data_IF_857020814932
#
_entry.id   IF_857020814932
#
_cell.length_a   1.000
_cell.length_b   1.000
_cell.length_c   1.000
_cell.angle_alpha   90.00
_cell.angle_beta   90.00
_cell.angle_gamma   90.00
#
_symmetry.space_group_name_H-M   'P 1'
#
loop_
_entity.id
_entity.type
_entity.pdbx_description
1 polymer ?
#
# COMPACT_ATOMS: atom_id res chain seq x y z
N UNK A 1 44.66 0.51 -9.27
CA UNK A 1 43.68 1.11 -8.24
C UNK A 1 43.03 1.87 -8.37
N UNK A 2 41.69 2.41 -9.16
CA UNK A 2 41.35 3.96 -9.61
C UNK A 2 39.99 4.21 -8.15
N UNK A 3 41.26 5.05 -7.36
CA UNK A 3 40.45 5.93 -6.37
C UNK A 3 39.62 7.16 -7.48
N UNK A 4 38.25 6.82 -7.28
CA UNK A 4 37.49 8.39 -8.20
C UNK A 4 37.42 9.33 -7.11
N UNK A 5 37.58 10.22 -7.39
CA UNK A 5 37.27 11.81 -7.13
C UNK A 5 35.86 12.11 -6.31
N UNK A 6 35.25 11.62 -5.49
CA UNK A 6 33.98 11.64 -5.15
C UNK A 6 34.21 13.22 -4.66
N UNK A 7 33.24 14.48 -5.28
CA UNK A 7 33.19 15.71 -5.28
C UNK A 7 31.40 15.76 -5.01
N UNK A 8 31.32 14.48 -3.75
CA UNK A 8 29.74 14.73 -3.59
C UNK A 8 29.68 15.38 -2.77
N UNK A 9 28.54 16.52 -2.81
CA UNK A 9 28.24 17.63 -1.75
C UNK A 9 27.70 17.03 -0.75
N UNK A 10 27.96 17.80 0.57
CA UNK A 10 27.31 16.94 2.28
C UNK A 10 26.04 17.28 1.88
N UNK A 11 25.10 18.37 0.86
CA UNK A 11 23.69 18.39 0.24
C UNK A 11 23.47 16.63 -0.40
N UNK A 12 24.37 16.62 -1.58
CA UNK A 12 23.75 15.56 -2.14
C UNK A 12 24.30 14.30 -1.39
N UNK A 13 24.68 13.98 -0.50
CA UNK A 13 24.90 12.91 0.55
C UNK A 13 23.68 12.95 1.66
N UNK A 14 23.10 14.02 2.28
CA UNK A 14 22.11 14.21 3.05
C UNK A 14 20.79 13.99 1.89
N UNK A 15 20.65 14.35 0.83
CA UNK A 15 19.59 14.52 0.17
C UNK A 15 19.78 12.23 -0.18
N UNK A 16 20.60 12.21 -0.64
CA UNK A 16 20.32 10.57 -0.82
C UNK A 16 21.05 9.43 0.02
N UNK A 17 20.88 9.80 1.41
CA UNK A 17 20.51 8.90 2.73
C UNK A 17 19.17 9.45 2.94
N UNK A 18 18.25 10.68 3.19
CA UNK A 18 17.20 10.79 3.51
C UNK A 18 16.46 9.36 2.53
N UNK A 19 16.88 9.68 0.94
CA UNK A 19 15.88 8.75 -0.39
C UNK A 19 16.11 7.32 0.26
N UNK A 20 16.91 6.86 0.98
CA UNK A 20 17.86 5.49 1.29
C UNK A 20 17.08 5.02 2.30
N UNK A 21 16.82 6.19 3.57
CA UNK A 21 15.79 6.25 4.77
C UNK A 21 14.54 5.95 4.44
N UNK A 22 13.37 6.34 3.95
CA UNK A 22 13.05 6.46 3.10
C UNK A 22 12.53 5.69 2.50
N UNK A 23 13.28 4.82 1.33
CA UNK A 23 13.00 3.80 1.03
C UNK A 23 13.06 2.20 1.93
N UNK A 24 13.49 2.53 2.60
CA UNK A 24 13.06 1.37 4.16
C UNK A 24 12.08 1.40 5.01
N UNK A 25 11.29 2.61 5.16
CA UNK A 25 10.15 2.68 5.56
C UNK A 25 9.10 2.63 4.87
N UNK A 26 9.49 2.96 3.56
CA UNK A 26 8.25 2.38 2.69
C UNK A 26 7.43 0.74 2.29
N UNK A 27 6.60 0.99 2.27
CA UNK A 27 6.36 -0.12 1.51
C UNK A 27 6.88 -1.09 0.14
N UNK A 28 7.16 -2.15 0.16
CA UNK A 28 8.16 -2.48 -0.56
C UNK A 28 7.36 -2.32 -2.05
N UNK A 29 7.18 -1.47 -3.08
CA UNK A 29 6.26 -1.72 -3.92
C UNK A 29 6.95 -2.55 -5.32
N UNK A 30 5.97 -3.39 -5.69
CA UNK A 30 6.85 -4.31 -6.78
C UNK A 30 6.03 -4.31 -8.40
N UNK A 31 6.49 -3.60 -9.88
CA UNK A 31 5.37 -4.11 -10.64
C UNK A 31 4.79 -5.39 -10.78
N UNK A 32 4.74 -6.19 -10.01
CA UNK A 32 3.98 -7.72 -9.66
C UNK A 32 2.48 -6.89 -8.79
N UNK A 33 2.92 -5.67 -8.51
CA UNK A 33 2.02 -5.20 -7.45
C UNK A 33 0.30 -4.83 -8.53
N UNK A 34 1.39 -4.44 -9.67
CA UNK A 34 0.08 -3.76 -10.55
C UNK A 34 -0.43 -5.04 -11.56
N UNK A 35 -0.01 -6.49 -11.16
CA UNK A 35 -0.59 -7.64 -12.15
C UNK A 35 -1.69 -8.37 -11.42
N UNK A 36 -2.76 -8.19 -12.37
CA UNK A 36 -4.18 -8.78 -11.72
C UNK A 36 -5.00 -7.44 -11.33
N UNK A 37 -4.84 -6.68 -11.45
CA UNK A 37 -5.69 -5.48 -10.88
C UNK A 37 -6.86 -5.27 -12.10
N UNK A 38 -6.76 -5.87 -13.29
CA UNK A 38 -7.62 -5.95 -13.50
C UNK A 38 -9.16 -6.95 -13.95
N UNK A 39 -8.76 -7.95 -12.67
CA UNK A 39 -9.33 -9.24 -12.54
C UNK A 39 -10.10 -8.36 -11.08
N UNK A 40 -11.25 -7.74 -11.60
CA UNK A 40 -12.63 -7.65 -10.71
C UNK A 40 -13.46 -8.47 -10.76
N UNK A 41 -13.31 -9.50 -11.48
CA UNK A 41 -14.05 -11.10 -11.70
C UNK A 41 -14.26 -11.49 -9.75
N UNK A 42 -15.77 -11.93 -9.52
CA UNK A 42 -15.72 -12.43 -8.50
C UNK A 42 -16.03 -13.77 -8.37
N UNK A 43 -14.71 -14.56 -7.44
CA UNK A 43 -14.58 -15.46 -7.23
C UNK A 43 -15.21 -15.57 -5.91
N UNK A 44 -16.96 -16.05 -5.92
CA UNK A 44 -17.37 -15.88 -4.99
C UNK A 44 -17.20 -17.71 -4.61
N UNK A 45 -16.43 -18.01 -3.97
CA UNK A 45 -15.61 -19.03 -3.18
C UNK A 45 -14.76 -18.50 -2.50
N UNK A 46 -14.92 -18.43 -1.03
CA UNK A 46 -13.95 -18.43 0.14
C UNK A 46 -14.70 -18.37 1.24
N UNK A 47 -15.24 -19.69 1.50
CA UNK A 47 -16.43 -20.00 2.83
C UNK A 47 -15.71 -19.71 4.01
N UNK A 48 -15.32 -18.21 4.55
CA UNK A 48 -14.87 -17.93 5.62
C UNK A 48 -15.12 -16.44 6.28
N UNK A 49 -16.41 -16.84 6.56
CA UNK A 49 -17.54 -15.01 7.04
C UNK A 49 -16.09 -14.27 8.08
N UNK A 50 -15.53 -13.97 7.81
CA UNK A 50 -14.55 -13.01 8.70
C UNK A 50 -15.38 -11.88 8.50
N UNK A 51 -15.76 -11.42 9.76
CA UNK A 51 -16.39 -10.04 10.36
C UNK A 51 -15.78 -8.82 10.50
N UNK A 52 -15.26 -7.77 9.77
CA UNK A 52 -14.47 -6.76 10.44
C UNK A 52 -15.11 -5.62 10.20
N UNK A 53 -15.24 -4.79 11.34
CA UNK A 53 -15.82 -3.34 10.96
C UNK A 53 -14.78 -2.33 11.51
N UNK A 54 -14.60 -1.62 10.66
CA UNK A 54 -13.84 -0.22 10.65
C UNK A 54 -14.03 0.77 11.60
N UNK A 55 -13.66 1.40 12.00
CA UNK A 55 -13.82 2.64 13.47
C UNK A 55 -13.20 3.31 13.09
N UNK A 56 -13.52 4.81 13.68
CA UNK A 56 -12.85 6.16 13.16
C UNK A 56 -11.64 6.46 13.80
N UNK A 57 -11.59 5.15 15.33
CA UNK A 57 -10.17 5.12 16.13
C UNK A 57 -9.10 4.50 15.42
N UNK A 58 -9.36 3.50 14.31
CA UNK A 58 -8.74 2.90 13.23
C UNK A 58 -8.02 3.90 12.38
N UNK A 59 -9.02 4.45 11.84
CA UNK A 59 -8.40 5.35 10.64
C UNK A 59 -7.70 6.73 11.09
N UNK A 60 -7.83 6.62 12.61
CA UNK A 60 -7.24 8.05 13.46
C UNK A 60 -5.94 7.62 13.97
N UNK A 61 -5.67 6.41 13.96
CA UNK A 61 -4.45 5.45 14.29
C UNK A 61 -3.30 5.78 13.00
N UNK A 62 -4.07 5.48 11.42
CA UNK A 62 -3.17 5.52 10.57
C UNK A 62 -2.90 7.63 10.03
N UNK A 63 -3.46 8.01 10.62
CA UNK A 63 -2.95 9.67 10.39
C UNK A 63 -1.44 9.98 10.38
N UNK A 64 -0.96 8.99 11.46
CA UNK A 64 0.54 9.03 11.90
C UNK A 64 1.13 8.86 10.49
N UNK A 65 0.33 8.28 9.67
CA UNK A 65 1.17 7.19 8.28
C UNK A 65 0.55 7.67 7.40
N UNK A 66 -0.10 9.33 7.26
CA UNK A 66 -0.54 9.62 5.96
C UNK A 66 0.65 9.81 4.60
N UNK A 67 1.71 9.96 5.19
CA UNK A 67 2.94 10.41 3.91
C UNK A 67 2.83 9.34 2.91
N UNK A 68 2.96 7.88 3.99
CA UNK A 68 3.16 6.69 3.39
C UNK A 68 1.44 6.29 2.63
N UNK A 69 0.61 6.23 3.17
CA UNK A 69 -1.10 6.30 2.97
C UNK A 69 -1.10 6.60 1.74
N UNK A 70 -0.34 8.18 1.08
CA UNK A 70 -0.67 9.09 0.20
C UNK A 70 0.13 8.82 -0.91
N UNK A 71 1.54 8.36 -0.65
CA UNK A 71 2.49 7.71 -1.64
C UNK A 71 1.60 6.20 -2.15
N UNK A 72 1.14 5.07 -1.34
CA UNK A 72 0.24 3.76 -1.75
C UNK A 72 -0.75 4.39 -2.61
N UNK A 73 -1.33 5.41 -2.34
CA UNK A 73 -2.57 6.01 -3.09
C UNK A 73 -2.38 6.40 -4.05
N UNK A 74 -1.17 7.34 -4.58
CA UNK A 74 -0.73 8.16 -5.58
C UNK A 74 -0.38 6.49 -7.04
N UNK A 75 0.28 5.33 -6.03
CA UNK A 75 0.33 4.26 -7.23
C UNK A 75 -1.20 3.32 -7.34
N UNK A 76 -1.75 3.87 -6.56
CA UNK A 76 -2.84 2.58 -6.87
C UNK A 76 -3.62 3.94 -7.80
N UNK A 77 -3.72 5.18 -7.43
CA UNK A 77 -4.29 5.50 -8.68
C UNK A 77 -4.18 5.79 -10.02
N UNK A 78 -2.16 5.60 -9.86
CA UNK A 78 -1.95 5.61 -11.39
C UNK A 78 -2.04 3.89 -12.21
N UNK A 79 -2.44 3.34 -11.33
CA UNK A 79 -2.82 1.84 -11.90
C UNK A 79 -4.25 1.85 -12.44
N UNK A 80 -5.39 2.36 -11.69
CA UNK A 80 -6.55 2.37 -11.90
C UNK A 80 -6.94 3.07 -13.33
N UNK A 81 -5.86 4.29 -13.62
CA UNK A 81 -5.63 5.14 -14.58
C UNK A 81 -5.73 4.61 -15.92
N UNK A 82 -4.43 3.68 -15.73
CA UNK A 82 -3.56 2.51 -17.05
C UNK A 82 -4.89 1.63 -17.24
N UNK A 83 -5.59 0.95 -16.41
CA UNK A 83 -7.01 0.31 -16.60
C UNK A 83 -8.14 0.86 -16.66
N UNK A 84 -8.76 2.37 -17.05
CA UNK A 84 -9.53 2.79 -16.96
C UNK A 84 -9.48 3.13 -18.28
N UNK A 85 -8.03 4.18 -18.46
CA UNK A 85 -8.02 5.35 -19.59
C UNK A 85 -9.26 6.25 -20.04
N UNK A 86 -9.96 6.83 -19.07
CA UNK A 86 -10.95 7.63 -18.86
C UNK A 86 -10.55 9.24 -18.15
N UNK A 87 -10.84 10.16 -18.78
CA UNK A 87 -10.48 11.70 -18.28
C UNK A 87 -11.76 11.94 -17.42
N UNK A 88 -12.99 11.67 -16.77
CA UNK A 88 -13.77 11.67 -16.22
C UNK A 88 -13.53 11.02 -14.92
N UNK A 89 -13.03 9.61 -15.02
CA UNK A 89 -12.29 8.85 -13.50
C UNK A 89 -10.90 9.44 -13.35
N UNK A 90 -10.04 10.26 -13.91
CA UNK A 90 -9.23 10.67 -13.71
C UNK A 90 -8.82 11.84 -13.07
N UNK A 91 -10.24 12.55 -13.16
CA UNK A 91 -10.76 13.30 -11.96
C UNK A 91 -10.94 12.94 -10.67
N UNK A 92 -11.77 12.09 -10.68
CA UNK A 92 -12.30 11.77 -9.60
C UNK A 92 -11.06 10.24 -8.67
N UNK A 93 -10.09 10.12 -9.24
CA UNK A 93 -9.00 9.35 -8.85
C UNK A 93 -7.71 10.56 -8.30
N UNK A 94 -7.62 11.49 -8.82
CA UNK A 94 -6.07 12.22 -9.06
C UNK A 94 -6.71 13.85 -8.84
N UNK A 95 -5.87 14.22 -7.67
CA UNK A 95 -6.11 15.94 -7.38
C UNK A 95 -5.21 16.35 -8.64
N UNK A 96 -5.76 17.38 -9.21
CA UNK A 96 -5.39 18.17 -10.40
C UNK A 96 -5.22 19.71 -10.04
N UNK A 97 -3.99 19.88 -10.40
CA UNK A 97 -3.39 21.88 -9.66
C UNK A 97 -2.68 21.46 -8.57
N UNK A 98 -2.15 22.80 -8.58
CA UNK A 98 -1.02 23.09 -7.33
C UNK A 98 -2.42 23.61 -5.74
N UNK A 99 -2.94 22.62 -6.07
CA UNK A 99 -3.93 22.39 -4.49
C UNK A 99 -3.76 21.51 -3.32
N UNK A 100 -2.24 21.39 -3.46
CA UNK A 100 -1.30 21.24 -2.80
C UNK A 100 -1.67 21.56 -0.99
N UNK A 101 -2.08 22.24 -1.00
CA UNK A 101 -2.66 22.79 0.47
C UNK A 101 -3.20 22.04 0.56
N UNK A 102 -4.20 20.57 0.19
CA UNK A 102 -4.98 19.72 0.90
C UNK A 102 -3.55 18.63 2.04
N UNK A 103 -3.08 19.31 2.82
CA UNK A 103 -2.81 18.45 3.97
C UNK A 103 -1.40 18.33 3.02
N UNK A 104 -0.36 19.39 3.91
CA UNK A 104 1.13 19.37 3.71
C UNK A 104 1.77 17.80 3.55
N UNK A 105 1.31 17.51 4.70
CA UNK A 105 1.67 15.80 5.53
C UNK A 105 1.42 14.83 4.30
N UNK A 106 0.67 14.52 4.19
CA UNK A 106 -0.06 13.70 3.36
C UNK A 106 0.39 13.20 2.36
N UNK A 107 1.22 14.37 1.61
CA UNK A 107 1.44 14.35 -0.43
C UNK A 107 2.95 14.36 0.41
N UNK A 108 3.66 14.77 1.36
CA UNK A 108 4.85 14.96 1.19
C UNK A 108 6.20 13.79 0.57
N UNK A 109 5.37 12.80 0.94
CA UNK A 109 6.49 11.59 0.41
C UNK A 109 6.26 11.36 -1.17
N UNK A 110 5.13 12.18 -2.02
CA UNK A 110 4.93 12.22 -3.38
C UNK A 110 5.76 13.20 -3.81
N UNK A 111 5.85 14.29 -3.52
CA UNK A 111 6.81 15.51 -3.55
C UNK A 111 8.25 15.12 -3.25
N UNK A 112 8.30 14.22 -2.86
CA UNK A 112 9.80 14.09 -2.36
C UNK A 112 10.93 12.96 -3.35
N UNK A 113 9.80 12.17 -3.62
CA UNK A 113 10.34 10.39 -4.28
C UNK A 113 9.78 10.70 -5.70
N UNK A 114 8.61 11.66 -6.11
CA UNK A 114 8.15 11.50 -7.39
C UNK A 114 9.40 11.70 -8.61
N UNK A 115 9.25 10.65 -9.75
CA UNK A 115 10.22 11.27 -10.61
C UNK A 115 9.63 11.29 -11.94
N UNK A 116 8.29 12.29 -11.91
CA UNK A 116 7.47 12.29 -12.80
C UNK A 116 6.63 11.30 -13.46
N UNK A 117 6.10 10.14 -12.06
CA UNK A 117 5.54 9.11 -12.30
C UNK A 117 4.17 9.03 -11.70
N UNK A 118 4.36 9.42 -9.94
CA UNK A 118 3.47 9.18 -9.08
C UNK A 118 2.15 10.71 -9.32
N UNK A 119 1.05 9.96 -8.88
CA UNK A 119 -0.28 10.95 -9.04
C UNK A 119 -0.36 11.19 -7.86
N UNK A 120 -0.95 12.57 -7.63
CA UNK A 120 -1.47 13.17 -6.17
C UNK A 120 -2.68 12.32 -6.30
N UNK A 121 -2.89 11.80 -5.01
CA UNK A 121 -4.28 10.95 -4.89
C UNK A 121 -5.65 11.93 -4.42
N UNK A 122 -6.75 11.66 -4.83
CA UNK A 122 -8.24 11.57 -4.21
C UNK A 122 -8.19 11.42 -3.05
N UNK A 123 -9.38 11.96 -2.28
CA UNK A 123 -9.63 11.74 -0.96
C UNK A 123 -10.65 10.54 -0.78
N UNK A 124 -10.69 9.86 -1.67
CA UNK A 124 -11.76 9.06 -2.71
C UNK A 124 -10.36 7.70 -2.66
N UNK A 125 -9.51 7.63 -3.16
CA UNK A 125 -8.34 6.65 -3.23
C UNK A 125 -7.35 6.90 -1.88
N UNK A 126 -7.33 7.90 -0.95
CA UNK A 126 -7.03 7.91 0.08
C UNK A 126 -7.64 6.70 1.13
N UNK A 127 -8.93 6.82 1.51
CA UNK A 127 -10.09 6.45 1.86
C UNK A 127 -9.71 4.82 1.95
N UNK A 128 -10.00 4.26 0.37
CA UNK A 128 -9.91 2.87 -0.22
C UNK A 128 -8.90 2.52 0.44
N UNK A 129 -7.64 3.00 0.48
CA UNK A 129 -6.14 2.65 1.15
C UNK A 129 -6.03 2.44 2.26
N UNK A 130 -6.49 3.60 3.32
CA UNK A 130 -6.22 3.51 4.96
C UNK A 130 -7.79 2.28 4.64
N UNK A 131 -9.03 2.32 4.58
CA UNK A 131 -9.61 0.98 5.14
C UNK A 131 -9.40 -0.13 4.58
N UNK A 132 -8.49 -0.53 3.40
CA UNK A 132 -7.34 -1.57 2.99
C UNK A 132 -6.27 -2.24 4.62
N UNK A 133 -6.00 -1.27 4.64
CA UNK A 133 -4.88 -1.45 5.37
C UNK A 133 -5.76 -1.60 7.09
N UNK A 134 -6.73 -0.87 7.47
CA UNK A 134 -7.48 -1.59 8.41
C UNK A 134 -7.62 -2.91 8.61
N UNK A 135 -8.57 -2.90 7.60
CA UNK A 135 -9.00 -4.45 7.23
C UNK A 135 -7.53 -5.16 7.26
N UNK A 136 -6.56 -5.37 6.56
CA UNK A 136 -5.23 -6.00 6.62
C UNK A 136 -4.63 -6.18 7.98
N UNK A 137 -4.82 -5.37 8.80
CA UNK A 137 -4.17 -5.30 10.37
C UNK A 137 -5.17 -6.40 11.19
N UNK A 138 -6.76 -5.87 10.81
CA UNK A 138 -7.60 -6.43 12.05
C UNK A 138 -7.91 -8.32 11.56
N UNK A 139 -7.15 -8.69 9.93
CA UNK A 139 -7.37 -9.77 9.79
C UNK A 139 -6.12 -10.40 9.95
N UNK A 140 -4.95 -9.69 10.75
CA UNK A 140 -3.59 -10.17 11.14
C UNK A 140 -3.84 -10.08 12.70
N UNK A 141 -4.52 -9.85 13.62
CA UNK A 141 -5.27 -9.99 14.83
C UNK A 141 -4.98 -11.80 14.93
N UNK A 142 -4.31 -12.14 16.74
CA UNK A 142 -4.08 -13.89 16.83
C UNK A 142 -5.36 -14.16 16.55
N UNK A 143 -6.81 -13.76 17.02
CA UNK A 143 -7.89 -14.14 16.59
C UNK A 143 -8.01 -15.11 15.17
N UNK A 144 -7.83 -14.16 14.18
CA UNK A 144 -8.41 -14.47 13.02
C UNK A 144 -7.18 -14.89 11.93
N UNK A 145 -6.04 -14.56 12.27
CA UNK A 145 -4.95 -14.30 11.26
C UNK A 145 -4.38 -16.00 10.96
N UNK A 146 -4.57 -16.38 11.80
CA UNK A 146 -4.74 -18.72 10.99
C UNK A 146 -5.25 -18.49 10.16
N UNK A 147 -6.52 -18.42 10.36
CA UNK A 147 -7.61 -19.03 9.24
C UNK A 147 -7.43 -18.12 8.15
N UNK A 148 -7.05 -16.95 8.57
CA UNK A 148 -6.93 -15.98 7.14
C UNK A 148 -5.66 -16.19 6.22
N UNK A 149 -4.51 -16.51 7.13
CA UNK A 149 -2.99 -16.95 6.28
C UNK A 149 -3.02 -18.35 5.63
N UNK A 150 -4.48 -19.15 6.31
CA UNK A 150 -4.05 -20.71 5.31
C UNK A 150 -5.32 -21.22 4.52
N UNK A 151 -6.34 -19.77 4.53
CA UNK A 151 -7.27 -19.62 3.84
C UNK A 151 -7.02 -19.60 1.93
N UNK A 152 -8.24 -19.73 1.25
CA UNK A 152 -7.78 -19.27 -0.10
C UNK A 152 -8.21 -17.93 -0.13
N UNK A 153 -7.41 -16.97 -1.58
CA UNK A 153 -7.77 -15.86 -2.35
C UNK A 153 -8.00 -15.10 -0.83
N UNK A 154 -6.92 -14.70 -0.43
CA UNK A 154 -6.70 -13.83 0.45
C UNK A 154 -6.54 -12.39 -0.48
N UNK A 155 -6.23 -11.86 -1.43
CA UNK A 155 -6.68 -11.14 -1.82
C UNK A 155 -8.18 -10.41 -2.25
N UNK A 156 -9.21 -11.40 -2.48
CA UNK A 156 -10.32 -10.98 -2.67
C UNK A 156 -11.49 -11.02 -1.79
N UNK A 157 -10.42 -11.47 -0.16
CA UNK A 157 -11.14 -11.34 0.95
C UNK A 157 -10.62 -9.92 1.63
N UNK A 158 -9.34 -9.65 1.24
CA UNK A 158 -9.01 -8.04 1.15
C UNK A 158 -9.99 -7.20 0.80
N UNK A 159 -9.87 -7.42 -0.01
CA UNK A 159 -10.80 -6.15 -1.32
C UNK A 159 -12.25 -6.72 -0.58
N UNK A 160 -13.53 -7.59 -0.62
CA UNK A 160 -14.36 -7.97 -0.12
C UNK A 160 -14.90 -6.84 0.86
N UNK A 161 -14.06 -7.27 2.22
CA UNK A 161 -14.04 -6.24 3.46
C UNK A 161 -14.27 -5.26 3.39
N UNK A 162 -12.98 -4.58 2.46
CA UNK A 162 -12.58 -3.34 2.17
C UNK A 162 -13.55 -2.42 1.38
N UNK A 163 -14.32 -2.96 0.40
CA UNK A 163 -15.43 -2.44 -0.58
C UNK A 163 -16.52 -2.64 0.51
N UNK A 164 -16.93 -3.61 1.79
CA UNK A 164 -17.85 -4.20 2.33
C UNK A 164 -18.34 -2.78 3.88
N UNK A 165 -16.96 -2.27 3.88
CA UNK A 165 -16.36 -1.43 5.07
C UNK A 165 -16.76 -0.35 4.49
N UNK A 166 -16.38 0.18 3.41
CA UNK A 166 -16.75 2.01 2.70
C UNK A 166 -17.80 2.32 2.96
N UNK A 167 -18.23 3.59 3.52
CA UNK A 167 -19.38 4.49 3.47
C UNK A 167 -19.33 4.60 1.77
N UNK A 168 -21.07 4.44 1.34
CA UNK A 168 -21.44 4.62 0.05
C UNK A 168 -21.36 6.17 0.22
N UNK A 169 -21.02 6.40 -1.02
CA UNK A 169 -20.69 8.02 -1.73
C UNK A 169 -21.98 7.56 -3.12
N UNK A 170 -23.07 8.46 -2.42
CA UNK A 170 -24.14 8.75 -3.33
C UNK A 170 -23.85 9.36 -4.31
N UNK A 171 -22.79 10.39 -4.42
CA UNK A 171 -22.94 11.11 -5.52
C UNK A 171 -21.82 10.89 -6.57
N UNK A 172 -21.82 9.55 -6.49
CA UNK A 172 -20.14 9.58 -7.67
C UNK A 172 -21.17 9.00 -8.74
N UNK A 173 -21.63 9.58 -9.85
CA UNK A 173 -22.48 9.21 -11.07
C UNK A 173 -21.55 8.14 -12.06
N UNK A 174 -22.51 7.57 -12.69
CA UNK A 174 -21.77 6.92 -13.86
C UNK A 174 -20.78 7.53 -15.24
N UNK A 175 -19.46 7.50 -15.12
CA UNK A 175 -19.04 8.21 -16.17
C UNK A 175 -19.18 7.85 -17.66
N UNK A 176 -19.32 8.78 -18.66
CA UNK A 176 -19.34 8.56 -19.87
C UNK A 176 -18.73 7.39 -21.05
N UNK A 177 -17.84 7.05 -20.47
CA UNK A 177 -17.78 5.23 -20.81
C UNK A 177 -18.60 4.07 -19.92
N UNK A 178 -19.29 4.75 -18.99
CA UNK A 178 -19.93 3.52 -18.19
C UNK A 178 -19.05 2.96 -16.71
N UNK A 179 -18.35 3.87 -16.67
CA UNK A 179 -17.71 3.32 -15.31
C UNK A 179 -18.65 3.81 -14.19
N UNK A 180 -18.98 2.90 -13.16
CA UNK A 180 -19.27 2.96 -11.84
C UNK A 180 -18.35 2.97 -11.09
N UNK A 181 -19.19 3.98 -9.36
CA UNK A 181 -18.28 4.31 -8.48
C UNK A 181 -17.56 3.10 -8.30
N UNK A 182 -18.50 1.94 -7.98
CA UNK A 182 -18.25 0.40 -7.59
C UNK A 182 -16.59 -0.20 -8.16
N UNK A 183 -16.86 -0.12 -9.72
CA UNK A 183 -15.96 -0.31 -10.73
C UNK A 183 -14.44 0.39 -9.82
N UNK A 184 -14.18 1.48 -9.81
CA UNK A 184 -13.09 3.05 -9.52
C UNK A 184 -13.05 2.29 -7.76
N UNK A 185 -13.77 1.96 -7.31
CA UNK A 185 -13.27 1.71 -5.74
C UNK A 185 -12.69 0.31 -5.47
N UNK A 186 -13.29 -0.84 -6.70
CA UNK A 186 -12.77 -2.30 -6.92
C UNK A 186 -11.31 -1.82 -7.14
N UNK A 187 -10.99 -1.30 -8.51
CA UNK A 187 -9.85 -1.44 -8.69
C UNK A 187 -8.45 -0.56 -7.62
N UNK A 188 -9.15 0.38 -7.65
CA UNK A 188 -8.18 0.98 -6.22
C UNK A 188 -8.00 -0.26 -5.16
N UNK A 189 -8.88 -1.17 -4.72
CA UNK A 189 -9.11 -2.15 -3.52
C UNK A 189 -7.72 -3.05 -4.24
N UNK A 190 -8.93 -3.83 -5.16
CA UNK A 190 -7.72 -4.52 -5.54
C UNK A 190 -6.01 -4.32 -5.81
N UNK A 191 -5.45 -3.14 -6.11
CA UNK A 191 -3.99 -2.55 -6.33
C UNK A 191 -3.38 -2.63 -4.59
N UNK A 192 -4.64 -2.14 -3.65
CA UNK A 192 -4.00 -1.60 -2.09
C UNK A 192 -4.19 -2.91 -1.75
N UNK A 193 -4.99 -4.03 -1.96
CA UNK A 193 -4.44 -5.21 -1.46
C UNK A 193 -3.87 -6.17 -1.73
N UNK A 194 -3.46 -5.87 -2.53
CA UNK A 194 -1.90 -6.50 -3.55
C UNK A 194 -0.86 -5.98 -2.47
N UNK A 195 -0.69 -4.74 -2.39
CA UNK A 195 0.21 -3.82 -2.04
C UNK A 195 0.54 -3.90 -0.55
N UNK A 196 -0.08 -4.36 -0.06
CA UNK A 196 -0.40 -4.87 1.57
C UNK A 196 0.25 -5.98 1.96
N UNK A 197 -0.60 -7.09 0.81
CA UNK A 197 -0.26 -8.52 0.96
C UNK A 197 1.01 -8.90 0.77
N UNK A 198 1.82 -7.98 -0.20
CA UNK A 198 2.92 -8.26 -0.60
C UNK A 198 3.99 -7.96 -0.03
N UNK A 199 3.83 -6.75 1.17
CA UNK A 199 4.69 -6.31 2.03
C UNK A 199 4.22 -7.11 3.44
N UNK A 200 3.46 -7.44 4.07
CA UNK A 200 2.87 -8.14 4.81
C UNK A 200 3.90 -9.95 4.95
N UNK A 201 3.57 -10.08 3.42
CA UNK A 201 4.92 -11.38 3.34
C UNK A 201 6.08 -11.29 3.20
N UNK A 202 6.47 -9.94 2.78
CA UNK A 202 8.21 -9.10 2.82
C UNK A 202 8.88 -9.21 4.40
N UNK A 203 7.39 -8.35 4.64
CA UNK A 203 8.26 -8.47 6.77
C UNK A 203 8.32 -9.95 7.48
N UNK A 204 7.49 -10.45 7.01
CA UNK A 204 7.54 -11.81 7.86
C UNK A 204 8.60 -12.64 7.00
N UNK A 205 9.39 -12.67 5.90
CA UNK A 205 10.25 -13.07 5.41
C UNK A 205 11.51 -12.82 5.88
N UNK A 206 11.84 -11.11 6.03
CA UNK A 206 12.66 -10.54 6.51
C UNK A 206 12.58 -10.79 8.17
N UNK A 207 11.56 -10.83 8.89
CA UNK A 207 11.67 -11.31 10.24
C UNK A 207 12.77 -12.94 10.27
N UNK A 208 11.77 -13.80 9.39
CA UNK A 208 12.53 -15.21 9.19
C UNK A 208 14.33 -15.09 9.36
N UNK A 209 14.23 -14.28 7.89
CA UNK A 209 15.76 -14.46 7.94
C UNK A 209 16.52 -13.77 8.68
N UNK A 210 16.31 -12.74 9.79
CA UNK A 210 16.89 -12.59 10.66
C UNK A 210 17.03 -13.26 12.32
N UNK A 211 16.01 -13.50 11.84
CA UNK A 211 16.11 -14.88 13.44
C UNK A 211 17.12 -15.97 12.84
N UNK A 212 17.02 -16.11 11.79
CA UNK A 212 18.00 -17.22 11.20
C UNK A 212 19.74 -16.77 10.80
N UNK A 213 19.30 -15.65 10.37
CA UNK A 213 21.52 -14.97 11.07
C UNK A 213 21.37 -14.49 11.91
N UNK A 214 20.08 -14.47 13.11
CA UNK A 214 20.56 -14.85 14.50
C UNK A 214 21.42 -15.57 15.35
N UNK A 215 20.47 -16.86 15.12
CA UNK A 215 20.57 -18.53 15.10
C UNK A 215 22.24 -18.64 14.85
N UNK A 216 22.57 -17.95 13.47
CA UNK A 216 24.06 -18.23 13.07
C UNK A 216 24.75 -18.04 13.46
N UNK A 217 24.56 -16.50 14.01
CA UNK A 217 25.63 -15.59 14.74
C UNK A 217 25.71 -16.74 16.11
N UNK A 218 24.28 -16.98 16.86
CA UNK A 218 24.72 -17.54 18.14
C UNK A 218 25.74 -18.75 18.37
N UNK A 219 25.17 -19.46 17.09
CA UNK A 219 26.22 -21.15 16.61
C UNK A 219 27.54 -20.73 16.74
N UNK A 220 27.85 -19.82 15.77
CA UNK A 220 28.91 -19.30 15.73
C UNK A 220 30.11 -18.90 16.61
N UNK A 221 28.98 -18.05 17.72
CA UNK A 221 29.59 -17.54 19.18
C UNK A 221 29.87 -18.71 19.75
N UNK A 222 28.93 -19.56 20.06
CA UNK A 222 28.96 -20.89 20.83
C UNK A 222 30.14 -21.38 20.70
N UNK A 223 30.78 -21.96 19.08
CA UNK A 223 31.64 -22.71 18.76
C UNK A 223 32.76 -21.69 18.73
N UNK A 224 33.21 -20.58 19.08
CA UNK A 224 34.51 -19.64 19.29
C UNK A 224 34.54 -19.50 20.62
N UNK A 225 33.82 -19.65 21.86
CA UNK A 225 33.42 -19.12 22.86
C UNK A 225 33.41 -20.91 24.12
N UNK A 226 34.69 -21.66 23.09
CA UNK A 226 34.22 -22.89 24.00
C UNK A 226 33.59 -23.33 24.97
N UNK A 227 32.56 -24.02 24.73
CA UNK A 227 31.97 -25.66 25.17
C UNK A 227 31.94 -26.14 24.15
#
# INVERSE_FOLDING_TARGET
MAGGQYHISVRQLCETEGRIRLQNALPRMSNDDLRGIEETDSVRDAGTSFSVHVSDADLDELRAQMPVIGYVGGYCAHAAMKVLKCESCQRQLVVTGNTAETGEDTHSLIAQLDRGGLKFSSALVIAVVMYTEVVVRKLMTESTSTQFLHGPNQKNVVRQLTLDSLPRLEDIDTCENGHTYQLLITLVANCAANIMLNNLCKQRNDLLRIEKDQKAKNRKARIFLGK
#
